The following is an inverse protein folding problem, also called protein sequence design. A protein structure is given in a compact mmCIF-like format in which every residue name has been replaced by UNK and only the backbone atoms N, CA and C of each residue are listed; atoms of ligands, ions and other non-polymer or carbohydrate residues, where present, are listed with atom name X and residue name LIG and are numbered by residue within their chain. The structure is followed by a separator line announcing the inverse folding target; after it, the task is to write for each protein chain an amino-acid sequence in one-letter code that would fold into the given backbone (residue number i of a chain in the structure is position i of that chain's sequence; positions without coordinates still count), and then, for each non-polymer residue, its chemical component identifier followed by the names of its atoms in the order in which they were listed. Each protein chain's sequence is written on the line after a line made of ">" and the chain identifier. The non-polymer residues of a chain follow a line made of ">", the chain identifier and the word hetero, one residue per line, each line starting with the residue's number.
data_IF_618242795030
#
_entry.id   IF_618242795030
#
_cell.length_a   1.000
_cell.length_b   1.000
_cell.length_c   1.000
_cell.angle_alpha   90.00
_cell.angle_beta   90.00
_cell.angle_gamma   90.00
#
_symmetry.space_group_name_H-M   'P 1'
#
loop_
_entity.id
_entity.type
_entity.pdbx_description
1 polymer ?
#
# COMPACT_ATOMS: atom_id res chain seq x y z
N UNK A 1 -0.11 -6.52 7.93
CA UNK A 1 0.24 -7.14 6.08
C UNK A 1 -0.32 -6.74 5.11
N UNK A 2 -1.71 -7.17 5.26
CA UNK A 2 -2.90 -6.36 3.66
C UNK A 2 -3.14 -5.58 3.98
N UNK A 3 -3.22 -4.20 3.22
CA UNK A 3 -3.90 -3.23 3.35
C UNK A 3 -5.72 -3.37 2.43
N UNK A 4 -6.59 -3.04 3.01
CA UNK A 4 -7.55 -2.91 2.02
C UNK A 4 -8.08 -1.67 1.59
N UNK A 5 -8.22 -1.44 0.56
CA UNK A 5 -8.15 0.05 -0.41
C UNK A 5 -9.49 -0.29 -1.21
N UNK A 6 -10.03 0.40 -1.76
CA UNK A 6 -10.98 0.94 -2.88
C UNK A 6 -10.73 2.01 -3.81
N UNK A 7 -10.86 1.59 -5.27
CA UNK A 7 -10.64 2.66 -6.22
C UNK A 7 -12.25 2.91 -7.33
N UNK A 8 -12.49 3.92 -7.37
CA UNK A 8 -13.67 4.32 -7.76
C UNK A 8 -13.55 5.71 -8.94
N UNK A 9 -13.09 4.93 -10.25
CA UNK A 9 -13.19 5.88 -11.32
C UNK A 9 -13.91 6.98 -11.23
N UNK A 10 -15.15 6.77 -10.72
CA UNK A 10 -16.58 7.75 -11.24
C UNK A 10 -16.02 9.01 -10.04
N UNK A 11 -15.14 9.36 -9.11
CA UNK A 11 -15.03 10.13 -8.03
C UNK A 11 -14.30 11.19 -8.94
N UNK A 12 -13.35 10.63 -10.26
CA UNK A 12 -12.60 11.51 -10.54
C UNK A 12 -13.23 12.19 -11.44
N UNK A 13 -14.28 11.98 -12.11
CA UNK A 13 -15.06 12.86 -12.61
C UNK A 13 -15.80 13.96 -11.88
N UNK A 14 -15.61 13.72 -10.61
CA UNK A 14 -16.39 14.76 -9.55
C UNK A 14 -15.34 15.26 -8.74
N UNK A 15 -14.31 15.74 -9.86
CA UNK A 15 -13.10 16.09 -9.04
C UNK A 15 -12.53 15.72 -7.18
N UNK A 16 -13.15 14.58 -7.20
CA UNK A 16 -12.43 13.70 -5.70
C UNK A 16 -11.41 12.86 -6.14
N UNK A 17 -10.84 12.93 -5.03
CA UNK A 17 -9.79 11.20 -4.89
C UNK A 17 -10.78 10.13 -5.58
N UNK A 18 -10.11 9.44 -6.45
CA UNK A 18 -11.25 8.21 -6.84
C UNK A 18 -10.28 6.69 -5.39
N UNK A 19 -9.12 7.02 -4.99
CA UNK A 19 -8.37 6.23 -3.92
C UNK A 19 -9.07 6.40 -2.87
N UNK A 20 -9.40 5.35 -1.83
CA UNK A 20 -10.05 5.28 -0.30
C UNK A 20 -9.06 4.25 0.26
N UNK A 21 -8.32 4.62 0.80
CA UNK A 21 -7.75 3.70 2.00
C UNK A 21 -8.88 3.37 3.38
N UNK A 22 -8.91 2.18 3.16
CA UNK A 22 -10.09 1.54 4.28
C UNK A 22 -9.55 1.07 5.64
N UNK A 23 -8.16 0.35 5.51
CA UNK A 23 -7.55 -0.31 6.63
C UNK A 23 -6.68 1.30 7.58
N UNK A 24 -6.91 1.27 8.95
CA UNK A 24 -6.40 2.33 9.30
C UNK A 24 -5.07 1.45 9.53
N UNK A 25 -4.29 2.78 9.77
CA UNK A 25 -2.58 2.54 10.80
C UNK A 25 -2.70 0.84 11.22
N UNK A 26 -1.99 -0.06 11.06
CA UNK A 26 -1.28 -1.31 11.55
C UNK A 26 -1.00 -1.24 13.10
N UNK A 27 -0.76 -1.87 13.79
CA UNK A 27 0.26 -2.46 14.81
C UNK A 27 1.35 -2.97 14.30
N UNK A 28 2.60 -1.88 13.94
CA UNK A 28 3.50 -2.83 13.30
C UNK A 28 4.65 -3.40 13.97
N UNK A 29 4.32 -3.49 15.58
CA UNK A 29 4.80 -4.58 16.27
C UNK A 29 4.46 -6.03 16.03
N UNK A 30 3.38 -6.60 15.73
CA UNK A 30 2.70 -7.74 15.72
C UNK A 30 3.24 -7.75 14.23
N UNK A 31 3.45 -7.26 13.21
CA UNK A 31 4.07 -7.67 12.10
C UNK A 31 4.71 -9.39 12.22
N UNK A 32 5.43 -8.88 12.77
CA UNK A 32 6.20 -10.59 12.98
C UNK A 32 5.91 -11.33 13.71
N UNK A 33 4.75 -10.87 14.57
CA UNK A 33 4.62 -12.44 15.15
C UNK A 33 3.43 -12.61 14.03
N UNK A 34 2.72 -12.11 13.19
CA UNK A 34 1.54 -12.65 12.43
C UNK A 34 2.55 -13.57 11.16
N UNK A 35 3.57 -13.32 11.19
CA UNK A 35 4.18 -14.24 9.72
C UNK A 35 4.64 -14.97 10.58
N UNK A 36 5.00 -15.22 12.12
CA UNK A 36 5.62 -16.41 12.96
C UNK A 36 4.22 -17.65 12.61
N UNK A 37 2.93 -16.52 13.15
CA UNK A 37 1.98 -17.73 13.33
C UNK A 37 1.11 -18.35 11.95
N UNK A 38 1.90 -17.96 10.77
CA UNK A 38 1.89 -19.16 9.46
C UNK A 38 3.10 -20.23 9.22
N UNK A 39 2.92 -21.44 8.72
CA UNK A 39 3.51 -22.51 8.37
C UNK A 39 4.37 -21.94 7.07
N UNK A 40 3.77 -21.22 6.64
CA UNK A 40 5.12 -20.74 4.99
C UNK A 40 6.60 -19.92 5.91
N UNK A 41 5.78 -19.13 6.67
CA UNK A 41 6.99 -18.52 7.16
C UNK A 41 7.79 -19.14 8.25
N UNK A 42 7.56 -19.97 8.96
CA UNK A 42 7.73 -20.64 10.45
C UNK A 42 8.92 -21.61 9.89
N UNK A 43 8.46 -21.92 8.74
CA UNK A 43 9.41 -23.40 8.37
C UNK A 43 10.72 -22.86 7.77
N UNK A 44 11.18 -21.47 7.09
CA UNK A 44 11.72 -20.89 6.90
C UNK A 44 12.59 -20.05 8.37
N UNK A 45 12.14 -19.69 9.25
CA UNK A 45 12.71 -19.28 10.42
C UNK A 45 13.63 -20.67 10.77
N UNK A 46 12.88 -21.54 10.60
CA UNK A 46 13.51 -22.72 11.50
C UNK A 46 14.58 -23.46 10.96
N UNK A 47 14.53 -23.51 9.41
CA UNK A 47 15.61 -23.59 8.26
C UNK A 47 16.56 -22.72 8.58
N UNK A 48 16.80 -21.71 8.02
CA UNK A 48 17.38 -20.35 7.90
C UNK A 48 17.32 -19.38 8.74
N UNK A 49 17.83 -19.46 10.11
CA UNK A 49 17.12 -18.25 11.25
C UNK A 49 17.75 -16.89 10.83
N UNK A 50 18.90 -16.56 10.15
CA UNK A 50 19.75 -15.72 10.38
C UNK A 50 18.93 -15.12 8.85
N UNK A 51 18.90 -15.67 8.03
CA UNK A 51 18.46 -15.34 6.56
C UNK A 51 16.55 -14.69 6.76
N UNK A 52 16.17 -15.83 7.95
CA UNK A 52 14.89 -15.43 8.07
C UNK A 52 14.59 -14.00 8.76
N UNK A 53 15.28 -13.89 9.39
CA UNK A 53 15.65 -12.40 10.07
C UNK A 53 15.60 -11.19 9.47
N UNK A 54 16.55 -11.58 7.99
CA UNK A 54 16.90 -10.28 7.03
C UNK A 54 16.09 -10.32 6.27
N UNK A 55 15.24 -11.79 5.78
CA UNK A 55 13.78 -11.16 4.97
C UNK A 55 12.40 -10.49 6.02
N UNK A 56 12.44 -11.35 7.25
CA UNK A 56 11.31 -10.77 7.82
C UNK A 56 11.53 -9.11 8.35
N UNK A 57 12.42 -8.17 8.36
CA UNK A 57 13.15 -7.21 8.50
C UNK A 57 12.36 -6.34 6.91
N UNK A 58 12.85 -6.97 6.30
CA UNK A 58 12.72 -6.38 4.89
C UNK A 58 11.50 -6.40 4.59
N UNK A 59 10.77 -7.68 4.86
CA UNK A 59 9.41 -7.75 4.59
C UNK A 59 8.47 -6.75 5.07
N UNK A 60 8.91 -6.42 6.74
CA UNK A 60 8.13 -5.50 7.12
C UNK A 60 8.52 -3.92 6.57
N UNK A 61 9.86 -3.66 6.32
CA UNK A 61 10.01 -2.39 5.92
C UNK A 61 9.41 -2.12 4.61
N UNK A 62 9.11 -3.28 3.44
CA UNK A 62 8.73 -3.42 2.37
C UNK A 62 6.94 -2.51 2.48
N UNK A 63 6.12 -3.60 3.65
CA UNK A 63 5.20 -3.27 4.26
C UNK A 63 4.38 -1.94 4.11
N UNK A 64 5.53 -1.16 5.65
CA UNK A 64 5.61 -0.25 5.27
C UNK A 64 5.90 1.17 4.38
N UNK A 65 6.26 0.44 3.83
CA UNK A 65 7.11 1.32 2.47
C UNK A 65 5.45 1.76 2.05
N UNK A 66 4.80 -0.06 1.43
CA UNK A 66 3.41 0.48 0.98
C UNK A 66 2.67 0.72 1.18
N UNK A 67 2.44 0.75 2.95
CA UNK A 67 1.35 1.56 3.42
C UNK A 67 1.15 2.81 3.53
N UNK A 68 2.58 3.77 3.80
CA UNK A 68 3.01 4.90 3.32
C UNK A 68 2.67 5.40 2.09
N UNK A 69 2.68 4.51 0.93
CA UNK A 69 2.60 4.68 -0.52
C UNK A 69 0.61 4.98 -0.67
N UNK A 70 0.24 4.15 0.04
CA UNK A 70 -1.73 4.16 -0.07
C UNK A 70 -1.87 5.33 0.23
N UNK A 71 -1.13 5.81 1.98
CA UNK A 71 -1.73 6.95 2.75
C UNK A 71 -1.36 8.22 2.12
N UNK A 72 -0.43 8.22 1.31
CA UNK A 72 -0.28 9.29 0.23
C UNK A 72 -0.88 9.45 -0.99
N UNK A 73 -1.59 8.39 -1.51
CA UNK A 73 -2.42 8.28 -2.70
C UNK A 73 -3.90 8.72 -2.04
N UNK A 74 -4.39 8.72 -0.74
CA UNK A 74 -5.48 8.90 0.14
C UNK A 74 -5.29 10.32 0.37
N UNK A 75 -4.29 10.96 0.29
CA UNK A 75 -4.20 12.24 0.59
C UNK A 75 -3.83 13.34 -0.54
N UNK A 76 -3.63 12.61 -1.63
CA UNK A 76 -3.63 13.52 -3.12
C UNK A 76 -4.54 14.04 -3.66
N UNK A 77 -4.21 15.50 -3.57
CA UNK A 77 -5.69 15.99 -4.21
C UNK A 77 -5.69 15.70 -5.37
N UNK A 78 -6.83 15.26 -5.72
CA UNK A 78 -7.47 15.15 -7.19
C UNK A 78 -8.48 16.58 -7.39
N UNK A 79 -8.23 16.90 -8.55
CA UNK A 79 -8.97 17.80 -9.31
C UNK A 79 -8.51 18.93 -9.27
N UNK A 80 -7.08 19.39 -9.13
CA UNK A 80 -6.08 20.28 -9.38
C UNK A 80 -5.25 20.29 -9.92
N UNK A 81 -5.39 19.33 -11.58
CA UNK A 81 -4.25 18.80 -12.10
C UNK A 81 -3.00 19.99 -12.61
N UNK A 82 -2.08 20.13 -13.11
CA UNK A 82 -1.28 20.85 -13.62
C UNK A 82 -2.07 20.98 -15.00
N UNK A 83 -1.58 22.44 -15.51
CA UNK A 83 -2.27 22.91 -16.93
C UNK A 83 -2.30 21.50 -17.77
N UNK A 84 -3.29 20.86 -18.31
CA UNK A 84 -3.03 20.01 -19.43
C UNK A 84 -2.77 20.07 -20.79
N UNK A 85 -1.61 19.94 -21.61
CA UNK A 85 -1.90 20.18 -22.71
C UNK A 85 -3.38 19.80 -23.19
N UNK A 86 -3.63 20.15 -24.67
CA UNK A 86 -4.26 19.86 -25.36
C UNK A 86 -4.78 18.50 -25.99
N UNK A 87 -3.45 18.10 -26.07
CA UNK A 87 -3.31 16.34 -26.15
C UNK A 87 -3.65 15.39 -25.37
N UNK A 88 -3.44 15.99 -24.00
CA UNK A 88 -3.47 15.14 -22.61
C UNK A 88 -5.30 15.07 -22.38
N UNK A 89 -6.10 16.73 -22.74
CA UNK A 89 -7.23 16.54 -22.80
C UNK A 89 -7.87 15.91 -23.73
N UNK A 90 -7.34 15.46 -24.76
CA UNK A 90 -7.83 14.65 -25.59
C UNK A 90 -7.56 13.33 -25.55
N UNK A 91 -7.05 12.33 -24.91
CA UNK A 91 -6.61 11.29 -24.35
C UNK A 91 -7.40 10.79 -22.89
N UNK A 92 -8.50 11.99 -22.57
CA UNK A 92 -9.06 11.58 -21.34
C UNK A 92 -10.62 11.11 -21.97
N UNK A 93 -10.85 11.23 -22.87
CA UNK A 93 -12.50 11.45 -23.89
C UNK A 93 -12.70 9.81 -24.07
#
# INVERSE_FOLDING_TARGET
>A
YWHLWRYNPAAEMEGKNPFTLDSKEPNWDEFEGFLKGEVRYASVMKQYPAEAAELFAAAKANAQWRYNNYKRLSLQNWGTDPELTSEEEALRK
#
